data_IF_740761310365
#
_entry.id   IF_740761310365
#
_cell.length_a   1.000
_cell.length_b   1.000
_cell.length_c   1.000
_cell.angle_alpha   90.00
_cell.angle_beta   90.00
_cell.angle_gamma   90.00
#
_symmetry.space_group_name_H-M   'P 1'
#
loop_
_entity.id
_entity.type
_entity.pdbx_description
1 polymer ?
#
# COMPACT_ATOMS: atom_id res chain seq x y z
N UNK A 1 -8.64 -2.22 12.72
CA UNK A 1 -8.63 -1.60 11.10
C UNK A 1 -8.09 -0.61 12.20
N UNK A 2 -8.34 0.09 13.26
CA UNK A 2 -7.48 1.20 13.06
C UNK A 2 -6.13 1.39 13.74
N UNK A 3 -5.13 0.67 12.92
CA UNK A 3 -3.66 0.53 13.12
C UNK A 3 -2.97 0.95 11.78
N UNK A 4 -3.45 0.96 10.44
CA UNK A 4 -2.80 1.71 9.72
C UNK A 4 -2.74 3.10 9.14
N UNK A 5 -3.79 4.04 9.49
CA UNK A 5 -3.85 5.18 9.29
C UNK A 5 -4.16 6.07 10.69
N UNK A 6 -3.80 6.98 11.30
CA UNK A 6 -4.23 7.54 12.87
C UNK A 6 -3.93 9.07 12.12
N UNK A 7 -4.94 9.86 13.47
CA UNK A 7 -4.25 11.50 13.46
C UNK A 7 -3.95 11.86 14.23
N UNK A 8 -2.76 12.59 14.25
CA UNK A 8 -2.14 13.47 15.27
C UNK A 8 -2.76 14.35 15.86
N UNK A 9 -3.42 14.07 17.14
CA UNK A 9 -4.40 15.37 17.65
C UNK A 9 -3.49 16.63 17.33
N UNK A 10 -2.61 16.98 17.91
CA UNK A 10 -1.68 18.39 17.73
C UNK A 10 -1.78 19.20 16.44
N UNK A 11 -1.58 18.74 15.14
CA UNK A 11 -1.19 19.56 14.04
C UNK A 11 -2.09 19.74 13.04
N UNK A 12 -3.86 19.42 13.41
CA UNK A 12 -4.60 19.75 12.61
C UNK A 12 -5.31 20.75 12.92
N UNK A 13 -5.04 21.84 11.28
CA UNK A 13 -6.06 22.78 11.18
C UNK A 13 -7.30 23.00 11.26
N UNK A 14 -7.74 21.97 10.52
CA UNK A 14 -9.44 21.69 9.38
C UNK A 14 -9.47 22.72 8.64
N UNK A 15 -8.42 22.36 7.92
CA UNK A 15 -8.81 23.05 6.35
C UNK A 15 -9.40 21.50 5.45
N UNK A 16 -10.01 20.88 5.85
CA UNK A 16 -11.39 20.15 5.30
C UNK A 16 -10.65 19.35 4.13
N UNK A 17 -9.61 19.58 3.56
CA UNK A 17 -9.01 19.31 2.59
C UNK A 17 -8.59 17.15 2.92
N UNK A 18 -8.53 16.70 3.70
CA UNK A 18 -8.70 15.01 3.35
C UNK A 18 -10.12 14.64 3.50
N UNK A 19 -10.85 15.39 3.94
CA UNK A 19 -12.16 15.10 3.55
C UNK A 19 -12.99 15.32 2.12
N UNK A 20 -12.33 16.64 1.50
CA UNK A 20 -12.78 16.80 -0.28
C UNK A 20 -12.11 15.91 -1.55
N UNK A 21 -10.76 15.37 -0.64
CA UNK A 21 -10.20 14.96 -1.21
C UNK A 21 -9.97 13.44 -1.01
N UNK A 22 -11.38 12.71 -0.20
CA UNK A 22 -11.43 11.36 0.00
C UNK A 22 -12.47 10.78 -1.11
N UNK A 23 -11.88 9.71 -2.24
CA UNK A 23 -12.74 9.42 -3.01
C UNK A 23 -13.87 8.66 -2.59
N UNK A 24 -13.98 8.17 -1.66
CA UNK A 24 -15.23 7.70 -0.99
C UNK A 24 -15.86 7.50 -0.03
N UNK A 25 -15.24 9.09 0.32
CA UNK A 25 -16.02 10.03 1.29
C UNK A 25 -16.42 9.59 2.76
N UNK A 26 -15.07 7.74 3.14
CA UNK A 26 -15.35 7.96 4.22
C UNK A 26 -14.79 8.87 5.81
N UNK A 27 -14.42 10.19 5.23
CA UNK A 27 -14.03 11.00 6.67
C UNK A 27 -15.00 12.05 7.08
N UNK A 28 -15.55 11.73 7.93
CA UNK A 28 -16.77 12.69 9.13
C UNK A 28 -15.48 13.46 10.21
N UNK A 29 -16.32 14.88 10.16
CA UNK A 29 -16.20 15.83 11.16
C UNK A 29 -16.98 15.88 12.21
N UNK A 30 -16.28 15.83 13.24
CA UNK A 30 -16.88 15.42 14.49
C UNK A 30 -15.84 15.86 15.58
N UNK A 31 -15.92 16.42 16.92
CA UNK A 31 -15.43 17.20 18.51
C UNK A 31 -14.17 18.12 17.39
N UNK A 32 -14.27 18.83 16.45
CA UNK A 32 -13.28 19.50 16.00
C UNK A 32 -12.56 18.36 15.01
N UNK A 33 -12.34 17.56 14.81
CA UNK A 33 -11.81 16.60 14.17
C UNK A 33 -11.90 15.37 13.18
N UNK A 34 -11.16 15.07 12.61
CA UNK A 34 -11.66 14.64 11.16
C UNK A 34 -11.14 13.27 11.37
N UNK A 35 -12.50 12.07 11.50
CA UNK A 35 -12.43 11.20 11.85
C UNK A 35 -12.68 10.12 10.52
N UNK A 36 -11.90 8.97 10.41
CA UNK A 36 -11.98 8.28 9.33
C UNK A 36 -12.46 7.17 9.55
N UNK A 37 -14.23 6.62 8.82
CA UNK A 37 -14.79 5.52 9.28
C UNK A 37 -14.19 4.34 8.65
N UNK A 38 -13.77 3.58 9.47
CA UNK A 38 -13.08 2.46 9.07
C UNK A 38 -13.41 1.54 8.02
N UNK A 39 -14.96 1.44 8.45
CA UNK A 39 -15.34 0.52 7.20
C UNK A 39 -16.18 0.65 6.42
N UNK A 40 -15.28 2.06 6.20
CA UNK A 40 -16.24 2.54 4.79
C UNK A 40 -14.43 2.83 4.10
N UNK A 41 -13.76 3.49 4.61
CA UNK A 41 -12.09 3.20 4.29
C UNK A 41 -11.77 1.97 3.26
N UNK A 42 -11.28 2.87 2.36
CA UNK A 42 -10.22 1.28 1.27
C UNK A 42 -9.19 1.99 1.49
N UNK A 43 -8.62 2.26 2.26
CA UNK A 43 -6.93 2.99 2.89
C UNK A 43 -6.28 3.00 2.01
N UNK A 44 -6.69 3.77 0.98
CA UNK A 44 -5.82 4.14 -0.54
C UNK A 44 -4.58 5.42 -0.33
N UNK A 45 -4.54 6.08 0.92
CA UNK A 45 -3.86 7.57 1.83
C UNK A 45 -3.73 9.01 1.02
N UNK A 46 -4.59 8.81 0.30
CA UNK A 46 -4.68 10.24 -0.40
C UNK A 46 -5.24 11.18 0.80
N UNK A 47 -5.80 11.24 1.62
CA UNK A 47 -6.14 12.01 2.91
C UNK A 47 -4.77 11.91 3.36
N UNK A 48 -3.93 11.17 3.33
CA UNK A 48 -2.28 11.64 4.35
C UNK A 48 -1.45 12.31 2.99
N UNK A 49 -1.26 12.01 2.01
CA UNK A 49 -0.59 13.00 0.80
C UNK A 49 -1.15 14.36 1.17
N UNK A 50 -2.64 14.33 0.91
CA UNK A 50 -2.94 15.82 0.43
C UNK A 50 -3.38 17.39 1.77
N UNK A 51 -2.81 15.94 3.14
CA UNK A 51 -2.34 16.97 4.48
C UNK A 51 -1.81 17.51 4.19
N UNK A 52 -2.10 19.60 4.27
CA UNK A 52 -0.58 20.07 4.47
C UNK A 52 0.15 20.39 5.74
N UNK A 53 -0.60 19.84 7.04
CA UNK A 53 -0.09 20.00 8.04
C UNK A 53 0.42 18.33 8.70
N UNK A 54 0.64 17.76 7.91
CA UNK A 54 1.15 16.38 8.20
C UNK A 54 0.60 15.66 9.56
N UNK A 55 -0.77 16.30 9.54
CA UNK A 55 -1.35 15.46 11.05
C UNK A 55 -2.16 14.12 10.60
N UNK A 56 -1.37 13.97 9.48
CA UNK A 56 -1.98 11.95 9.35
C UNK A 56 -0.78 11.20 9.47
N UNK A 57 -1.08 10.01 9.99
CA UNK A 57 0.41 8.62 10.86
C UNK A 57 -0.21 7.69 10.23
N UNK A 58 0.95 6.89 9.34
CA UNK A 58 1.11 5.31 9.13
C UNK A 58 1.42 4.81 10.30
N UNK A 59 0.95 3.84 9.98
CA UNK A 59 1.55 2.31 10.79
C UNK A 59 2.58 2.12 10.90
N UNK A 60 3.51 2.47 11.96
CA UNK A 60 5.22 2.22 12.03
C UNK A 60 5.71 0.93 12.19
N UNK A 61 6.13 0.34 11.19
CA UNK A 61 6.61 -0.50 11.38
C UNK A 61 8.01 -0.72 11.81
N UNK A 62 8.57 0.53 12.01
CA UNK A 62 10.24 0.27 12.42
C UNK A 62 10.64 -0.57 13.61
N UNK A 63 9.83 -0.63 14.42
CA UNK A 63 10.36 -1.41 15.55
C UNK A 63 10.28 -3.01 15.22
N UNK A 64 9.34 -3.26 14.79
CA UNK A 64 8.84 -4.59 13.82
C UNK A 64 10.62 -5.15 13.45
N UNK A 65 10.67 -4.44 12.40
CA UNK A 65 12.01 -4.15 10.96
C UNK A 65 13.34 -4.04 12.49
N UNK A 66 13.42 -3.59 12.98
CA UNK A 66 14.81 -3.60 14.19
C UNK A 66 14.71 -5.16 14.90
N UNK A 67 13.67 -5.69 15.26
CA UNK A 67 13.61 -6.87 15.94
C UNK A 67 14.20 -7.92 15.39
N UNK A 68 13.54 -7.92 13.67
CA UNK A 68 13.65 -9.16 12.91
C UNK A 68 15.12 -8.73 12.33
N UNK A 69 15.55 -7.97 12.62
CA UNK A 69 17.24 -7.96 11.66
C UNK A 69 17.96 -8.01 13.20
N UNK A 70 18.06 -8.13 14.22
CA UNK A 70 18.40 -8.15 15.78
C UNK A 70 18.18 -9.90 15.55
N UNK A 71 17.26 -10.56 15.37
CA UNK A 71 17.22 -11.58 15.35
C UNK A 71 18.96 -12.82 14.76
N UNK A 72 18.70 -13.88 14.93
CA UNK A 72 19.30 -14.79 14.77
C UNK A 72 19.13 -15.60 13.30
N UNK A 73 18.12 -14.63 12.37
CA UNK A 73 18.25 -15.05 11.15
C UNK A 73 18.26 -14.58 9.87
N UNK A 74 18.76 -14.69 8.77
CA UNK A 74 18.85 -13.53 7.50
C UNK A 74 17.76 -13.31 7.37
N UNK A 75 17.26 -11.50 7.40
CA UNK A 75 16.47 -11.01 6.64
C UNK A 75 16.15 -10.38 5.47
N UNK A 76 15.93 -10.80 4.74
CA UNK A 76 15.99 -10.22 3.21
C UNK A 76 14.52 -9.06 3.08
N UNK A 77 15.18 -8.02 2.17
CA UNK A 77 13.91 -6.95 1.56
C UNK A 77 13.55 -7.03 0.52
N UNK A 78 12.58 -7.33 0.05
CA UNK A 78 11.39 -6.96 -0.92
C UNK A 78 10.98 -5.59 -1.07
N UNK A 79 11.61 -4.95 -2.11
CA UNK A 79 11.23 -3.67 -1.85
C UNK A 79 10.31 -3.52 -3.46
N UNK A 80 9.27 -2.47 -3.00
CA UNK A 80 8.38 -2.38 -4.34
C UNK A 80 9.02 -1.17 -5.00
N UNK A 81 8.99 -1.66 -6.22
CA UNK A 81 9.52 -0.96 -7.46
C UNK A 81 9.55 1.08 -7.82
N UNK A 82 8.23 1.72 -6.95
CA UNK A 82 8.55 2.34 -6.96
C UNK A 82 9.07 3.48 -6.01
N UNK A 83 10.09 3.21 -5.49
CA UNK A 83 11.25 3.55 -4.60
C UNK A 83 12.28 4.49 -5.50
N UNK A 84 12.28 3.96 -6.46
CA UNK A 84 13.45 5.24 -7.83
C UNK A 84 12.77 6.32 -7.57
N UNK A 85 11.32 6.49 -7.74
CA UNK A 85 10.49 8.00 -7.78
C UNK A 85 11.00 8.47 -6.50
N UNK A 86 11.14 7.80 -5.52
CA UNK A 86 10.97 8.63 -3.71
C UNK A 86 12.42 9.58 -3.58
N UNK A 87 13.99 8.20 -4.19
CA UNK A 87 15.02 8.60 -4.34
C UNK A 87 16.08 9.03 -5.38
N UNK A 88 16.18 10.06 -5.72
CA UNK A 88 17.08 10.61 -7.35
C UNK A 88 18.25 9.89 -7.22
N UNK A 89 18.38 8.90 -8.28
CA UNK A 89 19.42 8.22 -8.70
C UNK A 89 19.75 6.83 -8.13
N UNK A 90 18.96 6.57 -7.32
CA UNK A 90 18.79 5.05 -6.76
C UNK A 90 18.67 4.04 -7.30
N UNK A 91 19.25 3.20 -7.32
CA UNK A 91 18.75 1.59 -7.93
C UNK A 91 18.86 0.66 -6.86
N UNK A 92 18.20 -1.03 -7.19
CA UNK A 92 18.43 -1.81 -6.25
C UNK A 92 19.64 -2.17 -5.79
N UNK A 93 20.41 -1.87 -6.64
CA UNK A 93 22.28 -2.26 -5.68
C UNK A 93 22.57 -1.01 -4.81
N UNK A 94 22.24 0.06 -5.11
CA UNK A 94 22.37 1.59 -4.27
C UNK A 94 21.51 1.04 -2.80
N UNK A 95 20.36 0.40 -3.14
CA UNK A 95 19.40 0.39 -1.82
C UNK A 95 20.05 -0.78 -1.51
N UNK A 96 20.08 -1.94 -1.85
CA UNK A 96 21.00 -3.58 -1.50
C UNK A 96 21.97 -3.01 -0.20
N UNK A 97 23.13 -2.27 -0.98
CA UNK A 97 24.10 -1.94 -0.43
C UNK A 97 23.92 -1.20 0.74
N UNK A 98 22.69 -0.15 0.87
CA UNK A 98 22.49 0.76 2.31
C UNK A 98 21.59 -0.29 2.96
N UNK A 99 21.04 -1.05 2.78
CA UNK A 99 20.35 -2.17 3.76
C UNK A 99 21.11 -3.13 4.72
N UNK A 100 21.91 -3.53 3.60
CA UNK A 100 23.08 -4.32 3.97
C UNK A 100 24.06 -3.84 5.31
N UNK A 101 24.26 -2.38 5.04
CA UNK A 101 24.70 -1.57 5.98
C UNK A 101 24.18 -1.49 7.46
N UNK A 102 22.69 -1.71 7.20
CA UNK A 102 21.65 -1.98 8.70
C UNK A 102 21.35 -3.26 8.60
N UNK A 103 22.19 -3.93 8.66
CA UNK A 103 21.82 -5.22 9.38
C UNK A 103 21.30 -6.50 8.49
N UNK A 104 20.73 -5.86 7.28
CA UNK A 104 19.82 -6.76 6.01
C UNK A 104 20.82 -7.58 5.90
N UNK A 105 20.59 -9.19 5.35
CA UNK A 105 20.99 -9.56 4.72
C UNK A 105 21.26 -9.39 3.00
N UNK A 106 19.93 -9.05 2.36
CA UNK A 106 20.31 -8.22 1.20
C UNK A 106 18.39 -7.58 1.10
N UNK A 107 18.35 -7.21 -0.21
CA UNK A 107 17.55 -6.64 -0.62
C UNK A 107 17.86 -6.96 -2.11
N UNK A 108 16.06 -6.92 -2.63
CA UNK A 108 15.61 -7.52 -4.29
C UNK A 108 14.35 -6.38 -4.72
N UNK A 109 14.03 -6.45 -5.63
CA UNK A 109 12.80 -6.05 -6.21
C UNK A 109 11.43 -6.30 -6.00
N UNK A 110 10.51 -6.57 -5.41
CA UNK A 110 9.35 -7.07 -5.75
C UNK A 110 8.96 -7.39 -7.38
N UNK A 111 9.55 -6.26 -8.14
CA UNK A 111 9.29 -6.25 -9.44
C UNK A 111 9.46 -7.81 -9.97
N UNK A 112 10.30 -8.85 -9.49
CA UNK A 112 10.70 -10.19 -9.61
C UNK A 112 9.44 -10.75 -9.57
N UNK A 113 8.80 -10.51 -8.59
CA UNK A 113 6.87 -11.09 -8.13
C UNK A 113 6.15 -10.74 -9.14
N UNK A 114 6.37 -9.65 -9.37
CA UNK A 114 5.17 -8.58 -10.09
C UNK A 114 5.38 -9.31 -11.74
N UNK A 115 6.59 -9.97 -12.21
CA UNK A 115 7.21 -10.87 -13.40
C UNK A 115 6.00 -11.90 -13.37
N UNK A 116 6.40 -12.87 -12.76
CA UNK A 116 5.20 -14.11 -12.30
C UNK A 116 3.84 -13.57 -12.10
N UNK A 117 3.17 -12.72 -11.24
CA UNK A 117 2.09 -12.43 -11.71
C UNK A 117 1.53 -11.91 -12.51
N UNK A 118 2.67 -10.98 -13.81
CA UNK A 118 2.21 -10.51 -15.61
C UNK A 118 1.80 -11.91 -16.28
N UNK A 119 3.03 -13.13 -15.95
CA UNK A 119 2.67 -14.30 -16.92
C UNK A 119 1.28 -14.85 -16.42
N UNK A 120 1.16 -14.64 -15.36
CA UNK A 120 -0.18 -15.25 -14.98
C UNK A 120 -1.49 -14.59 -15.11
N UNK A 121 -1.31 -13.50 -15.17
CA UNK A 121 -2.56 -12.61 -16.59
C UNK A 121 -2.20 -13.08 -17.90
N UNK A 122 -1.28 -13.07 -18.69
CA UNK A 122 -0.70 -13.82 -20.03
C UNK A 122 -1.68 -14.70 -19.76
N UNK A 123 -1.33 -15.67 -19.08
CA UNK A 123 -2.23 -16.86 -19.23
C UNK A 123 -3.75 -16.75 -19.31
N UNK A 124 -3.99 -16.13 -18.41
CA UNK A 124 -5.51 -15.89 -18.31
C UNK A 124 -6.02 -15.27 -19.35
N UNK A 125 -5.25 -14.41 -20.13
CA UNK A 125 -5.93 -13.41 -21.37
C UNK A 125 -5.87 -14.34 -22.39
N UNK A 126 -4.63 -15.28 -22.93
CA UNK A 126 -4.28 -16.27 -23.71
C UNK A 126 -6.00 -17.29 -23.78
N UNK A 127 -6.36 -17.63 -22.43
CA UNK A 127 -7.36 -18.80 -22.40
C UNK A 127 -8.22 -18.17 -22.95
N UNK A 128 -8.65 -17.10 -22.96
CA UNK A 128 -10.01 -16.09 -23.29
C UNK A 128 -11.65 -16.71 -22.59
N UNK A 129 -11.31 -17.25 -21.46
CA UNK A 129 -12.09 -17.66 -20.82
C UNK A 129 -13.78 -16.61 -20.02
N UNK A 130 -12.80 -15.62 -19.77
CA UNK A 130 -13.47 -14.31 -19.16
C UNK A 130 -13.01 -13.35 -20.48
N UNK A 131 -14.40 -12.18 -20.50
CA UNK A 131 -14.03 -11.17 -21.36
C UNK A 131 -13.69 -9.82 -20.77
N UNK A 132 -13.66 -9.87 -19.55
CA UNK A 132 -13.56 -8.83 -18.49
C UNK A 132 -12.31 -9.53 -17.71
N UNK A 133 -11.14 -9.02 -17.50
CA UNK A 133 -10.24 -9.38 -16.33
C UNK A 133 -9.67 -8.16 -15.79
N UNK A 134 -10.08 -7.96 -14.15
CA UNK A 134 -9.72 -6.66 -13.19
C UNK A 134 -8.62 -7.63 -12.69
N UNK A 135 -7.13 -6.46 -12.40
CA UNK A 135 -6.26 -7.40 -11.58
C UNK A 135 -6.33 -6.63 -10.39
N UNK A 136 -5.66 -7.80 -9.28
CA UNK A 136 -6.25 -8.19 -7.82
C UNK A 136 -5.00 -7.60 -7.19
N UNK A 137 -3.61 -7.53 -7.49
CA UNK A 137 -2.59 -6.47 -7.21
C UNK A 137 -2.44 -5.64 -6.40
N UNK A 138 -3.50 -4.51 -6.41
CA UNK A 138 -3.89 -3.64 -5.41
C UNK A 138 -5.31 -3.70 -4.35
N UNK A 139 -4.86 -4.27 -2.99
CA UNK A 139 -4.96 -3.81 -2.24
C UNK A 139 -6.63 -2.68 -2.25
N UNK A 140 -6.20 -1.29 -2.32
CA UNK A 140 -6.80 -0.78 -1.94
C UNK A 140 -8.15 -0.92 -3.55
N UNK A 141 -8.28 -0.96 -4.87
CA UNK A 141 -9.09 -1.64 -5.65
C UNK A 141 -9.59 -2.60 -5.38
N UNK A 142 -9.24 -3.29 -4.73
CA UNK A 142 -9.95 -5.17 -3.98
C UNK A 142 -11.10 -4.16 -2.91
N UNK A 143 -10.63 -3.47 -1.98
CA UNK A 143 -11.51 -2.80 -1.41
C UNK A 143 -12.56 -2.03 -1.87
N UNK A 144 -12.28 -1.19 -3.00
CA UNK A 144 -13.63 -0.53 -3.52
C UNK A 144 -14.04 -1.50 -3.97
N UNK A 145 -13.80 -2.33 -5.12
CA UNK A 145 -14.83 -3.17 -5.79
C UNK A 145 -15.26 -4.15 -4.26
N UNK A 146 -15.12 -4.79 -3.70
CA UNK A 146 -15.67 -5.44 -2.80
C UNK A 146 -16.86 -4.66 -1.99
N UNK A 147 -16.68 -2.95 -1.78
CA UNK A 147 -17.37 -2.10 -0.55
C UNK A 147 -18.35 -1.25 -1.56
N UNK A 148 -17.79 -1.53 -2.54
CA UNK A 148 -18.85 -0.34 -3.58
C UNK A 148 -19.09 -0.69 -4.81
N UNK A 149 -19.00 -1.10 -5.54
CA UNK A 149 -18.70 -2.02 -7.03
C UNK A 149 -18.88 -3.89 -6.75
N UNK A 150 -19.51 -4.56 -6.17
CA UNK A 150 -20.09 -5.54 -5.60
C UNK A 150 -19.98 -6.27 -7.01
N UNK A 151 -20.72 -5.33 -8.23
CA UNK A 151 -21.45 -6.46 -9.28
C UNK A 151 -19.99 -6.81 -9.73
N UNK A 152 -19.18 -6.06 -9.56
CA UNK A 152 -18.16 -5.87 -10.36
C UNK A 152 -16.66 -7.32 -9.82
N UNK A 153 -17.31 -7.88 -8.88
CA UNK A 153 -16.02 -8.92 -8.24
C UNK A 153 -16.41 -10.05 -9.11
N UNK A 154 -17.31 -10.77 -10.21
CA UNK A 154 -17.18 -11.73 -10.52
C UNK A 154 -16.18 -11.77 -11.97
N UNK A 155 -15.35 -10.41 -12.27
CA UNK A 155 -14.76 -10.09 -12.93
C UNK A 155 -12.75 -9.93 -12.25
N UNK A 156 -12.83 -9.69 -10.64
CA UNK A 156 -11.82 -9.59 -10.32
C UNK A 156 -11.03 -10.86 -9.95
N UNK A 157 -9.85 -11.03 -10.82
CA UNK A 157 -9.42 -12.56 -10.35
C UNK A 157 -8.62 -12.62 -9.33
N UNK A 158 -8.28 -14.01 -8.84
CA UNK A 158 -8.20 -14.33 -7.67
C UNK A 158 -6.62 -14.67 -7.70
N UNK A 159 -5.55 -13.63 -8.31
CA UNK A 159 -3.96 -13.96 -8.62
C UNK A 159 -3.42 -13.66 -7.13
N UNK A 160 -2.17 -13.86 -7.04
CA UNK A 160 -1.87 -13.79 -5.48
C UNK A 160 -0.85 -12.21 -5.79
N UNK A 161 -0.44 -11.65 -5.40
CA UNK A 161 -0.02 -9.86 -4.96
C UNK A 161 1.46 -10.56 -5.10
N UNK A 162 2.14 -9.03 -5.74
CA UNK A 162 3.80 -9.32 -5.71
C UNK A 162 4.48 -9.46 -4.87
N UNK A 163 3.78 -8.69 -3.55
CA UNK A 163 4.56 -8.89 -2.37
C UNK A 163 3.98 -9.77 -1.34
N UNK A 164 3.11 -10.79 -1.96
CA UNK A 164 3.26 -12.21 -1.27
C UNK A 164 4.15 -13.15 -1.62
N UNK A 165 4.96 -12.94 -2.58
CA UNK A 165 6.16 -13.81 -2.93
C UNK A 165 7.16 -13.82 -2.16
#
# INVERSE_FOLDING_TARGET
MGDYLKLKRSNCKNCYKCIRHCPVKSIRFADDQAHILAEDCILCGRCFVVCPQNAKEIRNDLPIAKALVAADAPVFVSMAPSFVANYEGATIETMDKALRLLGFAGAEETALGATLVKREYDRLVDEGEQNIIITSCCPTVNLLIRKYYPDALPYLESVMTPACW
#
